data_IF_031632618135
#
_entry.id   IF_031632618135
#
_cell.length_a   1.000
_cell.length_b   1.000
_cell.length_c   1.000
_cell.angle_alpha   90.00
_cell.angle_beta   90.00
_cell.angle_gamma   90.00
#
_symmetry.space_group_name_H-M   'P 1'
#
loop_
_entity.id
_entity.type
_entity.pdbx_description
1 polymer ?
#
# COMPACT_ATOMS: atom_id res chain seq x y z
N UNK A 1 20.01 2.83 -12.20
CA UNK A 1 20.77 4.22 -12.13
C UNK A 1 21.87 4.32 -11.32
N UNK A 2 23.09 4.30 -11.98
CA UNK A 2 24.29 3.79 -11.77
C UNK A 2 24.93 3.96 -10.32
N UNK A 3 24.91 2.63 -9.72
CA UNK A 3 25.27 2.89 -8.14
C UNK A 3 26.50 3.62 -7.96
N UNK A 4 26.64 4.74 -7.32
CA UNK A 4 27.18 5.46 -7.08
C UNK A 4 29.10 4.75 -6.19
N UNK A 5 30.31 4.63 -6.82
CA UNK A 5 30.96 4.54 -5.84
C UNK A 5 31.93 4.97 -4.78
N UNK A 6 31.93 4.71 -3.80
CA UNK A 6 32.13 5.02 -2.50
C UNK A 6 33.53 5.69 -2.88
N UNK A 7 33.40 7.09 -2.12
CA UNK A 7 35.07 7.59 -2.03
C UNK A 7 35.53 7.34 -0.64
N UNK A 8 36.63 7.52 -0.09
CA UNK A 8 37.94 7.01 0.52
C UNK A 8 36.75 7.80 1.88
N UNK A 9 35.93 8.61 2.16
CA UNK A 9 35.53 9.37 3.40
C UNK A 9 34.33 8.07 3.85
N UNK A 10 33.55 7.52 2.94
CA UNK A 10 32.57 6.75 2.89
C UNK A 10 32.65 5.37 3.56
N UNK A 11 33.79 4.71 2.67
CA UNK A 11 34.99 3.69 3.25
C UNK A 11 35.36 3.58 4.26
N UNK A 12 35.69 4.96 5.08
CA UNK A 12 36.62 5.17 6.42
C UNK A 12 35.28 5.15 7.55
N UNK A 13 34.00 5.94 6.72
CA UNK A 13 32.88 5.76 7.90
C UNK A 13 32.16 4.39 8.00
N UNK A 14 32.05 3.41 7.01
CA UNK A 14 31.83 2.20 7.09
C UNK A 14 33.24 1.59 7.83
N UNK A 15 33.91 1.59 8.04
CA UNK A 15 35.29 0.46 8.71
C UNK A 15 35.04 1.05 10.00
N UNK A 16 34.85 2.40 10.23
CA UNK A 16 34.42 2.53 11.25
C UNK A 16 33.17 2.06 12.44
N UNK A 17 31.98 2.55 11.42
CA UNK A 17 30.83 1.76 11.81
C UNK A 17 31.01 0.06 12.09
N UNK A 18 31.92 -0.45 11.63
CA UNK A 18 31.84 -2.26 11.40
C UNK A 18 33.24 -1.99 12.82
N UNK A 19 34.24 -1.32 13.22
CA UNK A 19 35.65 -1.24 13.90
C UNK A 19 36.04 -2.40 13.21
N UNK A 20 36.30 -1.82 11.64
CA UNK A 20 37.61 -2.52 11.33
C UNK A 20 39.06 -2.02 11.32
N UNK A 21 38.84 -0.29 12.25
CA UNK A 21 39.81 0.42 11.91
C UNK A 21 41.36 0.85 10.53
N UNK A 22 40.49 0.61 9.72
CA UNK A 22 41.44 0.25 8.27
C UNK A 22 42.00 1.60 8.43
N UNK A 23 43.65 1.76 8.07
CA UNK A 23 44.39 2.96 7.49
C UNK A 23 43.84 3.69 6.46
N UNK A 24 44.89 4.37 6.06
CA UNK A 24 44.47 5.38 4.88
C UNK A 24 45.12 4.40 3.43
N UNK A 25 46.19 4.08 3.74
CA UNK A 25 46.39 2.89 2.67
C UNK A 25 45.86 1.69 2.14
N UNK A 26 45.01 0.84 3.30
CA UNK A 26 44.03 -0.41 3.62
C UNK A 26 43.00 0.25 2.87
N UNK A 27 41.83 1.49 3.15
CA UNK A 27 41.18 2.37 2.23
C UNK A 27 41.41 2.02 1.25
N UNK A 28 42.47 2.84 0.18
CA UNK A 28 43.23 2.84 -0.95
C UNK A 28 43.14 1.48 -1.52
N UNK A 29 43.28 0.24 -0.81
CA UNK A 29 43.27 -1.17 -1.77
C UNK A 29 41.98 -1.19 -1.60
N UNK A 30 41.01 -0.94 -0.32
CA UNK A 30 39.25 -1.74 -0.52
C UNK A 30 38.85 -0.24 -1.57
N UNK A 31 39.27 0.69 -1.68
CA UNK A 31 38.40 1.38 -3.26
C UNK A 31 38.61 1.21 -4.36
N UNK A 32 40.06 0.41 -4.62
CA UNK A 32 40.32 -0.29 -5.78
C UNK A 32 39.41 -1.68 -6.10
N UNK A 33 39.52 -2.31 -5.34
CA UNK A 33 38.66 -3.53 -5.07
C UNK A 33 36.95 -3.62 -5.05
N UNK A 34 36.35 -2.44 -4.26
CA UNK A 34 34.91 -2.14 -4.75
C UNK A 34 34.61 -1.89 -5.97
N UNK A 35 35.80 -1.06 -6.56
CA UNK A 35 35.22 -0.40 -7.78
C UNK A 35 35.36 -1.60 -8.94
N UNK A 36 36.38 -2.64 -9.01
CA UNK A 36 36.16 -3.80 -9.34
C UNK A 36 34.57 -4.55 -9.35
N UNK A 37 34.58 -4.96 -7.99
CA UNK A 37 33.39 -5.59 -7.70
C UNK A 37 32.38 -5.18 -7.86
N UNK A 38 31.80 -3.57 -7.61
CA UNK A 38 30.71 -2.70 -8.51
C UNK A 38 30.38 -3.14 -9.74
N UNK A 39 30.99 -3.40 -10.60
CA UNK A 39 30.85 -3.31 -12.14
C UNK A 39 29.65 -4.57 -12.48
N UNK A 40 29.50 -5.31 -11.49
CA UNK A 40 28.43 -6.15 -12.11
C UNK A 40 26.90 -5.61 -11.83
N UNK A 41 26.54 -4.49 -10.80
CA UNK A 41 25.83 -3.44 -10.92
C UNK A 41 25.67 -2.42 -11.88
N UNK A 42 26.48 -2.08 -13.01
CA UNK A 42 26.14 -1.47 -13.79
C UNK A 42 25.78 -2.38 -14.77
N UNK A 43 25.91 -3.64 -15.04
CA UNK A 43 25.22 -4.88 -15.56
C UNK A 43 24.00 -5.14 -15.31
N UNK A 44 23.72 -5.20 -13.86
CA UNK A 44 22.31 -4.89 -13.49
C UNK A 44 21.49 -3.94 -14.06
N UNK A 45 22.00 -2.66 -14.07
CA UNK A 45 21.31 -0.90 -14.73
C UNK A 45 21.42 -1.50 -16.16
N UNK A 46 22.00 -2.25 -16.69
CA UNK A 46 21.71 -2.32 -18.36
C UNK A 46 20.56 -3.52 -18.46
N UNK A 47 19.72 -4.02 -17.74
CA UNK A 47 18.98 -5.20 -17.99
C UNK A 47 17.64 -4.64 -18.21
N UNK A 48 17.18 -5.00 -18.28
CA UNK A 48 15.43 -4.30 -18.60
C UNK A 48 14.80 -4.45 -17.78
N UNK A 49 13.88 -3.64 -16.84
CA UNK A 49 13.44 -3.26 -15.82
C UNK A 49 12.19 -4.71 -16.06
N UNK A 50 11.99 -5.43 -15.31
CA UNK A 50 10.64 -6.14 -15.25
C UNK A 50 9.37 -5.60 -14.43
N UNK A 51 8.66 -5.11 -15.09
CA UNK A 51 7.39 -4.62 -14.32
C UNK A 51 6.27 -4.71 -14.67
N UNK A 52 5.22 -4.86 -13.56
CA UNK A 52 3.63 -5.26 -13.96
C UNK A 52 3.16 -5.11 -14.70
N UNK A 53 2.09 -5.58 -15.07
CA UNK A 53 1.47 -5.04 -15.76
C UNK A 53 0.29 -3.50 -15.76
N UNK A 54 0.07 -2.59 -16.87
CA UNK A 54 -0.98 -1.65 -16.49
C UNK A 54 -2.08 -2.06 -17.34
N UNK A 55 -3.01 -2.82 -16.99
CA UNK A 55 -3.98 -3.12 -17.99
C UNK A 55 -4.98 -2.09 -18.03
N UNK A 56 -5.23 -1.40 -17.32
CA UNK A 56 -6.81 -0.47 -17.66
C UNK A 56 -6.22 1.13 -17.65
N UNK A 57 -7.36 1.95 -18.45
CA UNK A 57 -7.17 3.37 -18.25
C UNK A 57 -7.41 4.24 -17.26
N UNK A 58 -6.14 5.36 -16.97
CA UNK A 58 -6.18 6.07 -15.93
C UNK A 58 -7.68 7.41 -16.60
N UNK A 59 -8.67 7.21 -16.11
CA UNK A 59 -9.38 8.08 -16.85
C UNK A 59 -9.40 9.66 -16.10
N UNK A 60 -9.03 9.46 -15.01
CA UNK A 60 -8.69 11.09 -14.41
C UNK A 60 -6.87 10.44 -13.22
N UNK A 61 -6.56 11.41 -13.56
CA UNK A 61 -5.24 11.12 -12.88
C UNK A 61 -5.47 12.16 -10.90
N UNK A 62 -6.86 12.79 -11.23
CA UNK A 62 -7.31 13.26 -10.38
C UNK A 62 -6.28 14.17 -9.37
N UNK A 63 -6.76 14.73 -7.72
CA UNK A 63 -6.33 15.87 -7.11
C UNK A 63 -6.54 15.18 -5.92
N UNK A 64 -5.56 16.03 -5.16
CA UNK A 64 -5.70 16.00 -3.35
C UNK A 64 -7.32 17.10 -3.18
N UNK A 65 -8.52 16.01 -2.40
CA UNK A 65 -9.69 17.22 -2.10
C UNK A 65 -9.14 17.29 -0.98
N UNK A 66 -9.72 18.49 -0.83
CA UNK A 66 -10.21 19.41 0.56
C UNK A 66 -11.73 19.88 1.21
N UNK A 67 -12.07 20.41 2.19
CA UNK A 67 -13.14 21.20 2.60
C UNK A 67 -13.97 19.97 2.38
N UNK A 68 -15.33 20.59 2.11
CA UNK A 68 -16.60 19.96 1.81
C UNK A 68 -16.37 18.83 0.50
N UNK A 69 -15.66 18.67 0.10
CA UNK A 69 -14.88 17.55 -0.96
C UNK A 69 -13.85 16.26 -0.03
N UNK A 70 -13.96 16.72 1.21
CA UNK A 70 -13.08 15.78 1.98
C UNK A 70 -13.87 16.13 3.56
N UNK A 71 -14.99 15.64 3.91
CA UNK A 71 -15.52 16.32 5.08
C UNK A 71 -15.13 15.60 6.20
N UNK A 72 -14.67 14.39 6.11
CA UNK A 72 -14.20 13.52 7.14
C UNK A 72 -12.70 13.19 7.06
N UNK A 73 -11.93 14.33 6.34
CA UNK A 73 -10.54 13.74 6.03
C UNK A 73 -9.99 12.45 5.64
N UNK A 74 -11.17 11.42 4.80
CA UNK A 74 -11.12 9.95 4.43
C UNK A 74 -10.08 10.17 3.72
N UNK A 75 -10.04 10.88 2.95
CA UNK A 75 -8.93 10.83 1.47
C UNK A 75 -7.84 11.61 1.44
N UNK A 76 -6.65 10.80 0.99
CA UNK A 76 -5.50 11.36 0.55
C UNK A 76 -5.56 12.38 -0.41
N UNK A 77 -6.11 11.46 -1.79
CA UNK A 77 -6.15 11.72 -3.36
C UNK A 77 -7.10 11.20 -3.56
N UNK A 78 -8.40 11.93 -4.65
CA UNK A 78 -9.30 11.22 -5.73
C UNK A 78 -8.85 11.11 -6.80
N UNK A 79 -9.58 10.08 -7.54
CA UNK A 79 -8.95 9.77 -8.69
C UNK A 79 -9.96 9.08 -9.56
N UNK A 80 -10.05 8.45 -10.89
CA UNK A 80 -11.14 7.64 -11.73
C UNK A 80 -9.90 6.95 -12.21
N UNK A 81 -10.39 5.44 -12.11
CA UNK A 81 -9.59 4.22 -12.74
C UNK A 81 -10.49 3.27 -12.65
N UNK A 82 -11.59 3.17 -13.95
CA UNK A 82 -12.59 2.14 -14.34
C UNK A 82 -11.81 0.61 -14.70
N UNK A 83 -12.49 -0.20 -13.90
CA UNK A 83 -12.21 -1.63 -14.07
C UNK A 83 -13.16 -2.27 -15.58
N UNK A 84 -12.89 -3.67 -15.91
CA UNK A 84 -13.54 -4.21 -16.80
C UNK A 84 -15.28 -4.21 -16.68
N UNK A 85 -15.71 -3.96 -17.77
CA UNK A 85 -17.25 -3.23 -18.02
C UNK A 85 -18.10 -4.56 -17.33
N UNK A 86 -17.59 -6.37 -16.96
CA UNK A 86 -18.31 -6.70 -16.03
C UNK A 86 -17.22 -7.87 -15.27
N UNK A 87 -17.91 -8.14 -14.42
CA UNK A 87 -17.18 -9.28 -12.72
C UNK A 87 -18.42 -9.03 -12.05
N UNK A 88 -17.64 -9.82 -10.55
CA UNK A 88 -18.36 -10.06 -9.66
C UNK A 88 -18.10 -8.19 -8.69
N UNK A 89 -17.20 -8.10 -8.66
CA UNK A 89 -17.69 -6.09 -8.15
C UNK A 89 -17.70 -4.80 -9.82
N UNK A 90 -18.14 -5.63 -11.00
CA UNK A 90 -18.98 -4.37 -11.94
C UNK A 90 -19.70 -3.40 -11.15
N UNK A 91 -19.74 -2.57 -11.43
CA UNK A 91 -20.33 -1.07 -11.16
C UNK A 91 -20.06 -0.84 -9.27
N UNK A 92 -19.04 -1.37 -8.71
CA UNK A 92 -19.05 -1.22 -7.57
C UNK A 92 -17.91 -0.13 -7.22
N UNK A 93 -18.48 1.02 -6.49
CA UNK A 93 -16.74 1.75 -6.40
C UNK A 93 -15.59 1.23 -5.06
N UNK A 94 -14.61 1.59 -5.28
CA UNK A 94 -13.51 0.73 -4.57
C UNK A 94 -12.37 1.63 -4.07
N UNK A 95 -12.06 1.99 -2.81
CA UNK A 95 -10.91 2.98 -2.97
C UNK A 95 -10.04 2.51 -1.85
N UNK A 96 -8.60 2.63 -2.40
CA UNK A 96 -7.27 2.03 -1.99
C UNK A 96 -6.60 2.45 -0.65
N UNK A 97 -6.38 2.20 0.46
CA UNK A 97 -4.98 2.54 1.71
C UNK A 97 -4.38 3.40 0.57
N UNK A 98 -3.70 4.64 0.86
CA UNK A 98 -2.85 5.23 0.29
C UNK A 98 -1.02 4.20 0.16
N UNK A 99 -0.59 3.32 1.31
CA UNK A 99 0.57 2.72 1.17
C UNK A 99 0.31 1.64 -0.21
N UNK A 100 -0.84 1.30 -1.36
CA UNK A 100 -1.01 0.56 -1.69
C UNK A 100 -0.67 0.91 -3.39
N UNK A 101 0.39 0.61 -3.90
CA UNK A 101 0.43 1.63 -5.53
C UNK A 101 -0.70 0.85 -6.62
N UNK A 102 -1.06 2.28 -7.12
CA UNK A 102 -1.56 2.78 -8.10
C UNK A 102 -0.85 3.35 -9.41
N UNK A 103 -0.66 2.95 -10.11
CA UNK A 103 -0.19 3.13 -11.25
C UNK A 103 -0.02 4.89 -11.52
N UNK A 104 0.65 5.41 -11.58
CA UNK A 104 0.83 7.27 -11.96
C UNK A 104 -0.27 7.86 -11.02
N UNK A 105 -0.42 7.12 -9.87
CA UNK A 105 -1.80 8.14 -8.92
C UNK A 105 -0.64 8.34 -7.53
N UNK A 106 -0.05 9.32 -7.31
CA UNK A 106 0.56 9.26 -6.11
C UNK A 106 0.17 8.65 -4.70
N UNK A 107 1.19 8.65 -4.63
CA UNK A 107 0.74 7.60 -2.64
C UNK A 107 2.03 8.56 -1.99
N UNK A 108 1.35 9.01 -0.63
CA UNK A 108 2.49 9.13 0.37
C UNK A 108 2.59 8.71 1.71
N UNK A 109 1.56 7.63 1.89
CA UNK A 109 1.95 6.60 2.66
C UNK A 109 1.89 7.17 4.03
N UNK A 110 1.15 8.34 4.16
CA UNK A 110 1.09 9.25 5.19
C UNK A 110 2.25 9.95 5.72
N UNK A 111 2.90 10.21 5.21
CA UNK A 111 4.34 11.02 5.30
C UNK A 111 4.90 12.10 4.18
N UNK A 112 5.34 12.54 4.88
CA UNK A 112 5.99 14.05 4.21
C UNK A 112 7.71 13.56 3.20
N UNK A 113 7.94 12.39 3.63
CA UNK A 113 8.81 12.25 2.69
C UNK A 113 8.62 11.54 2.04
N UNK A 114 7.51 10.81 1.42
CA UNK A 114 7.12 10.17 0.38
C UNK A 114 6.36 11.47 -0.72
N UNK A 115 6.31 12.61 -0.46
CA UNK A 115 5.53 13.62 -1.14
C UNK A 115 6.49 13.30 -2.71
N UNK A 116 5.90 13.45 -3.97
CA UNK A 116 6.28 13.30 -5.12
C UNK A 116 6.39 11.98 -5.64
N UNK A 117 6.31 10.80 -4.91
CA UNK A 117 6.50 9.66 -5.09
C UNK A 117 4.71 9.32 -5.80
N UNK A 118 5.18 8.66 -7.53
CA UNK A 118 4.23 8.31 -8.17
C UNK A 118 4.88 6.72 -8.52
N UNK A 119 3.95 6.13 -8.05
CA UNK A 119 4.48 4.64 -8.40
C UNK A 119 4.04 4.19 -9.90
N UNK A 120 5.12 3.18 -10.59
CA UNK A 120 5.13 3.19 -11.90
C UNK A 120 4.06 1.87 -12.44
N UNK A 121 3.13 1.01 -11.47
CA UNK A 121 3.14 -0.27 -11.62
C UNK A 121 1.59 -0.32 -10.53
N UNK A 122 0.65 -0.96 -10.62
CA UNK A 122 0.02 -1.56 -9.82
C UNK A 122 0.00 -2.67 -8.82
N UNK A 123 -0.17 -2.55 -7.87
CA UNK A 123 -0.23 -3.75 -7.15
C UNK A 123 -0.91 -4.95 -7.67
N UNK A 124 -0.62 -5.84 -6.92
CA UNK A 124 -1.73 -7.34 -7.26
C UNK A 124 -3.37 -7.42 -7.01
N UNK A 125 -3.66 -6.74 -6.41
CA UNK A 125 -4.40 -6.57 -5.76
C UNK A 125 -5.63 -5.83 -6.39
N UNK A 126 -5.10 -4.49 -6.75
CA UNK A 126 -5.20 -3.32 -7.81
C UNK A 126 -5.67 -3.50 -9.03
N UNK A 127 -4.92 -4.49 -9.86
CA UNK A 127 -4.74 -5.14 -10.80
C UNK A 127 -6.46 -6.40 -10.60
N UNK A 128 -6.36 -7.18 -9.56
CA UNK A 128 -7.40 -7.74 -9.32
C UNK A 128 -8.63 -7.35 -9.43
N UNK A 129 -8.70 -6.57 -8.60
CA UNK A 129 -10.25 -5.59 -8.11
C UNK A 129 -10.46 -5.43 -9.66
N UNK A 130 -9.85 -4.28 -10.73
CA UNK A 130 -9.87 -3.99 -11.78
C UNK A 130 -10.64 -4.94 -12.91
N UNK A 131 -9.98 -6.37 -13.05
CA UNK A 131 -10.18 -7.38 -13.47
C UNK A 131 -11.72 -7.72 -12.68
N UNK A 132 -11.62 -7.15 -11.82
CA UNK A 132 -13.60 -8.21 -11.47
C UNK A 132 -14.76 -6.92 -11.88
N UNK A 133 -13.89 -5.85 -12.28
CA UNK A 133 -14.95 -4.89 -12.66
C UNK A 133 -15.20 -3.40 -12.02
N UNK A 134 -14.14 -3.90 -10.20
CA UNK A 134 -14.43 -2.54 -9.83
C UNK A 134 -13.86 -1.13 -10.08
N UNK A 135 -14.11 -0.61 -10.02
CA UNK A 135 -14.29 1.29 -10.26
C UNK A 135 -13.13 1.99 -9.49
N UNK A 136 -12.08 2.28 -9.33
CA UNK A 136 -11.22 2.40 -7.95
C UNK A 136 -11.55 3.91 -7.70
N UNK A 137 -12.04 4.92 -7.31
CA UNK A 137 -12.35 6.12 -7.13
C UNK A 137 -11.05 7.05 -5.97
N UNK A 138 -10.04 6.24 -5.74
CA UNK A 138 -9.33 7.12 -4.57
C UNK A 138 -8.14 6.50 -3.65
N UNK A 139 -7.13 7.28 -2.98
CA UNK A 139 -6.34 6.47 -1.62
C UNK A 139 -6.91 7.24 -1.07
N UNK A 140 -6.99 6.66 0.48
CA UNK A 140 -7.44 6.78 1.35
C UNK A 140 -5.94 7.64 2.35
N UNK A 141 -6.22 8.35 3.24
CA UNK A 141 -5.74 8.87 4.25
C UNK A 141 -4.94 7.83 5.34
N UNK A 142 -4.11 7.61 5.28
CA UNK A 142 -2.88 6.56 7.03
C UNK A 142 -2.34 7.77 7.68
N UNK A 143 -1.82 7.26 8.69
CA UNK A 143 -0.84 7.59 9.17
C UNK A 143 0.59 7.50 8.81
N UNK A 144 1.63 7.99 9.68
CA UNK A 144 2.84 7.98 8.90
C UNK A 144 3.28 6.33 8.94
N UNK A 145 3.69 6.55 7.59
CA UNK A 145 4.39 4.84 7.49
C UNK A 145 3.18 3.64 8.27
N UNK A 146 2.24 3.98 8.57
CA UNK A 146 1.08 3.22 9.02
C UNK A 146 1.14 2.68 10.01
N UNK A 147 2.36 3.15 10.71
CA UNK A 147 2.71 2.89 12.12
C UNK A 147 1.82 3.75 13.34
N UNK A 148 1.09 3.86 13.21
CA UNK A 148 -0.10 4.25 14.49
C UNK A 148 -1.62 4.01 14.35
N UNK A 149 -1.85 3.28 16.08
CA UNK A 149 -3.52 2.96 16.00
C UNK A 149 -4.24 3.83 16.22
N UNK A 150 -3.97 5.30 16.39
CA UNK A 150 -5.02 6.06 16.64
C UNK A 150 -5.44 7.23 15.52
N UNK A 151 -4.30 7.16 14.81
CA UNK A 151 -4.44 8.06 13.49
C UNK A 151 -3.96 9.20 13.82
N UNK A 152 -3.38 9.96 14.27
CA UNK A 152 -3.23 11.33 14.78
C UNK A 152 -1.36 11.51 13.49
N UNK A 153 -1.30 10.32 13.60
CA UNK A 153 0.22 10.93 12.88
C UNK A 153 0.67 11.36 11.21
N UNK A 154 -0.46 10.90 10.77
CA UNK A 154 -0.66 11.29 9.38
C UNK A 154 -0.02 12.75 8.98
N UNK A 155 0.10 12.84 7.12
CA UNK A 155 0.33 13.88 6.12
C UNK A 155 -0.27 13.62 5.00
N UNK A 156 -0.73 14.79 4.85
CA UNK A 156 -0.98 16.05 5.34
C UNK A 156 -2.16 15.89 5.99
N UNK A 157 -2.35 17.09 7.22
CA UNK A 157 -3.75 16.89 7.97
C UNK A 157 -4.76 18.42 7.07
N UNK A 158 -5.38 17.64 7.53
CA UNK A 158 -6.31 17.25 8.47
C UNK A 158 -6.22 15.69 8.73
N UNK A 159 -6.19 14.80 9.88
CA UNK A 159 -6.45 13.90 9.94
C UNK A 159 -7.65 13.09 10.17
N UNK A 160 -8.06 12.01 9.51
CA UNK A 160 -9.09 11.04 9.77
C UNK A 160 -9.98 11.36 11.06
N UNK A 161 -11.38 11.74 10.84
CA UNK A 161 -11.77 11.25 12.01
C UNK A 161 -13.19 10.54 12.12
N UNK A 162 -13.57 10.39 13.25
CA UNK A 162 -14.68 9.41 13.40
C UNK A 162 -15.94 10.02 12.74
N UNK A 163 -16.38 9.17 11.44
CA UNK A 163 -17.94 9.39 11.11
C UNK A 163 -19.08 9.41 12.10
N UNK A 164 -18.93 8.71 13.15
CA UNK A 164 -20.28 8.61 14.55
C UNK A 164 -19.94 9.98 15.27
N UNK A 165 -18.66 10.73 15.49
CA UNK A 165 -18.27 11.54 16.37
C UNK A 165 -17.09 12.42 15.91
N UNK A 166 -16.99 13.39 15.40
CA UNK A 166 -15.54 14.47 14.69
C UNK A 166 -14.51 14.63 15.57
N UNK A 167 -14.97 14.61 17.16
CA UNK A 167 -13.84 14.92 18.28
C UNK A 167 -13.68 13.63 18.52
N UNK A 168 -13.60 12.60 18.20
CA UNK A 168 -13.03 11.23 17.81
C UNK A 168 -12.47 10.43 17.34
N UNK A 169 -11.51 10.01 17.29
CA UNK A 169 -10.14 8.92 16.48
C UNK A 169 -11.11 8.27 15.88
N UNK A 170 -10.73 7.75 14.32
CA UNK A 170 -11.25 7.12 13.75
C UNK A 170 -11.19 5.37 13.42
N UNK A 171 -9.25 5.06 14.62
CA UNK A 171 -9.04 4.28 14.65
C UNK A 171 -7.71 3.70 13.57
N UNK A 172 -6.74 3.39 13.33
CA UNK A 172 -6.20 3.55 12.45
C UNK A 172 -4.92 2.04 11.99
N UNK A 173 -4.23 1.75 11.14
CA UNK A 173 -3.57 2.93 9.97
C UNK A 173 -4.67 2.67 9.20
N UNK A 174 -5.74 1.72 8.87
CA UNK A 174 -6.65 2.22 7.31
C UNK A 174 -7.72 3.05 8.19
N UNK A 175 -7.58 4.07 8.35
CA UNK A 175 -8.11 5.14 9.10
C UNK A 175 -9.11 6.15 8.15
N UNK A 176 -8.66 6.41 6.73
CA UNK A 176 -8.91 6.83 5.76
C UNK A 176 -10.40 5.83 5.11
N UNK A 177 -9.63 4.39 5.20
CA UNK A 177 -10.52 3.43 4.24
C UNK A 177 -11.99 3.44 4.88
N UNK A 178 -12.09 3.28 6.32
CA UNK A 178 -13.05 2.73 7.24
C UNK A 178 -13.82 4.77 7.23
N UNK A 179 -13.65 5.24 7.65
CA UNK A 179 -14.00 6.82 7.04
C UNK A 179 -14.83 6.68 5.86
N UNK A 180 -14.53 6.27 4.63
CA UNK A 180 -14.98 6.59 2.92
C UNK A 180 -16.34 5.51 2.93
N UNK A 181 -16.15 5.09 3.91
CA UNK A 181 -16.85 3.47 3.80
C UNK A 181 -17.63 3.74 4.46
N UNK A 182 -18.03 3.96 5.79
CA UNK A 182 -19.22 4.16 6.62
C UNK A 182 -19.84 5.63 6.18
N UNK A 183 -18.93 6.13 6.50
CA UNK A 183 -19.74 7.72 5.17
C UNK A 183 -20.15 7.55 3.82
N UNK A 184 -20.44 6.08 3.44
CA UNK A 184 -21.15 6.21 1.93
C UNK A 184 -20.43 6.89 0.90
N UNK A 185 -19.23 7.30 0.92
CA UNK A 185 -18.32 7.67 -0.15
C UNK A 185 -18.18 6.74 -1.19
N UNK A 186 -17.98 5.67 -1.01
CA UNK A 186 -17.89 4.04 -1.75
C UNK A 186 -18.24 2.58 -0.92
N UNK A 187 -18.63 1.99 -1.66
CA UNK A 187 -19.03 0.96 -1.27
C UNK A 187 -18.18 0.04 -0.56
N UNK A 188 -17.13 -0.11 -0.89
CA UNK A 188 -16.09 -0.49 -0.68
C UNK A 188 -14.12 -0.04 -0.76
N UNK A 189 -13.62 -0.47 0.62
CA UNK A 189 -11.77 -0.21 0.41
C UNK A 189 -10.87 -1.22 0.41
N UNK A 190 -9.87 -1.38 0.43
CA UNK A 190 -9.06 -1.80 1.10
C UNK A 190 -8.17 -1.36 2.08
N UNK A 191 -7.83 -2.19 3.55
CA UNK A 191 -6.94 -1.36 4.41
C UNK A 191 -5.73 -2.44 4.31
N UNK A 192 -4.60 -2.15 4.78
CA UNK A 192 -3.96 -2.67 5.50
C UNK A 192 -3.50 -3.68 6.88
N UNK A 193 -3.15 -4.28 7.59
CA UNK A 193 -3.04 -5.09 8.65
C UNK A 193 -1.97 -5.16 9.09
N UNK A 194 -1.31 -5.08 9.94
CA UNK A 194 0.10 -5.27 10.73
C UNK A 194 -0.31 -5.93 12.16
N UNK A 195 -0.71 -4.83 12.97
CA UNK A 195 -1.09 -5.04 14.49
C UNK A 195 -2.99 -4.79 14.66
N UNK A 196 -3.38 -5.09 14.13
CA UNK A 196 -5.05 -4.39 14.15
C UNK A 196 -5.32 -3.47 12.94
N UNK A 197 -3.92 -2.83 11.74
CA UNK A 197 -4.85 -1.78 11.04
C UNK A 197 -5.93 -1.56 9.77
N UNK A 198 -6.45 -3.00 9.91
CA UNK A 198 -7.81 -3.23 9.30
C UNK A 198 -9.08 -3.12 10.12
N UNK A 199 -8.87 -4.20 10.95
CA UNK A 199 -9.50 -4.39 12.25
C UNK A 199 -9.82 -3.11 13.27
N UNK A 200 -8.93 -2.61 13.62
CA UNK A 200 -9.31 -1.50 14.53
C UNK A 200 -10.02 -0.05 13.90
N UNK A 201 -9.77 0.19 12.89
CA UNK A 201 -10.39 1.56 11.99
C UNK A 201 -12.12 0.93 11.75
N UNK A 202 -11.91 -0.74 11.29
CA UNK A 202 -13.32 -1.14 11.71
C UNK A 202 -14.25 -1.34 12.63
N UNK A 203 -14.04 -1.53 13.92
CA UNK A 203 -14.25 -1.65 14.66
C UNK A 203 -14.75 0.27 15.44
N UNK A 204 -13.72 0.86 15.17
CA UNK A 204 -13.99 2.26 15.89
C UNK A 204 -14.88 2.72 15.10
N UNK A 205 -14.63 2.91 13.82
CA UNK A 205 -15.69 3.75 12.86
C UNK A 205 -17.17 3.05 12.55
N UNK A 206 -17.38 1.80 12.91
CA UNK A 206 -18.68 1.14 12.14
C UNK A 206 -18.63 0.28 10.83
N UNK A 207 -17.66 -0.08 10.65
CA UNK A 207 -17.81 -0.83 9.35
C UNK A 207 -17.39 -2.39 9.67
N UNK A 208 -17.50 -3.21 8.49
CA UNK A 208 -16.76 -4.48 8.68
C UNK A 208 -15.08 -4.48 8.12
N UNK A 209 -14.27 -4.94 8.71
CA UNK A 209 -12.95 -5.17 7.51
C UNK A 209 -12.19 -6.69 7.97
N UNK A 210 -12.20 -6.98 7.42
CA UNK A 210 -11.22 -8.62 7.57
C UNK A 210 -10.25 -8.94 7.32
N UNK A 211 -8.96 -9.17 8.21
CA UNK A 211 -7.75 -9.72 8.11
C UNK A 211 -7.91 -11.67 7.84
N UNK A 212 -7.50 -11.52 6.63
CA UNK A 212 -7.26 -12.87 6.02
C UNK A 212 -6.39 -13.92 6.79
N UNK A 213 -6.04 -14.89 6.28
CA UNK A 213 -5.16 -15.71 6.82
C UNK A 213 -3.49 -15.09 6.36
N UNK A 214 -2.50 -15.27 7.19
CA UNK A 214 -1.38 -14.90 6.32
C UNK A 214 -0.89 -15.22 5.30
N UNK A 215 -0.25 -14.36 3.78
CA UNK A 215 -0.26 -14.71 2.82
C UNK A 215 -1.63 -15.20 2.00
N UNK A 216 -2.57 -15.31 2.24
CA UNK A 216 -4.24 -15.52 1.80
C UNK A 216 -4.08 -14.70 0.46
N UNK A 217 -3.80 -13.32 0.81
CA UNK A 217 -3.95 -12.27 -0.24
C UNK A 217 -2.49 -11.56 -0.29
N UNK A 218 -1.97 -11.25 -1.95
CA UNK A 218 -0.91 -10.82 -2.09
C UNK A 218 -0.41 -9.89 -1.78
N UNK A 219 0.63 -9.42 -1.19
CA UNK A 219 1.40 -7.99 -0.37
C UNK A 219 2.13 -6.95 -1.57
N UNK A 220 1.99 -7.54 -2.68
CA UNK A 220 2.84 -7.18 -3.69
C UNK A 220 2.31 -5.62 -4.46
N UNK A 221 3.32 -5.25 -4.33
CA UNK A 221 2.99 -3.49 -4.68
C UNK A 221 2.79 -3.08 -3.74
N UNK A 222 2.87 -3.29 -2.07
CA UNK A 222 2.39 -2.69 -1.10
C UNK A 222 3.38 -2.15 0.13
N UNK A 223 3.78 -0.90 0.32
CA UNK A 223 4.62 -0.65 1.00
C UNK A 223 4.58 -1.56 2.20
N UNK A 224 5.68 -2.22 2.80
CA UNK A 224 6.42 -3.19 3.84
C UNK A 224 6.57 -2.64 4.97
N UNK A 225 6.07 -3.05 5.73
CA UNK A 225 6.21 -2.92 7.41
C UNK A 225 6.95 -4.07 8.29
N UNK A 226 6.52 -5.15 7.81
CA UNK A 226 6.99 -6.13 8.23
C UNK A 226 6.76 -7.61 7.94
N UNK A 227 7.99 -8.14 7.25
CA UNK A 227 7.31 -9.38 6.26
C UNK A 227 6.24 -10.40 6.89
N UNK A 228 6.63 -10.89 8.36
CA UNK A 228 5.63 -11.58 8.67
C UNK A 228 4.79 -11.57 9.20
N UNK A 229 3.87 -10.04 9.18
CA UNK A 229 3.09 -9.30 10.31
C UNK A 229 2.09 -8.51 9.19
N UNK A 230 2.15 -8.26 7.99
CA UNK A 230 2.27 -7.67 6.41
C UNK A 230 0.80 -8.56 5.94
N UNK A 231 -0.35 -7.99 6.02
CA UNK A 231 -1.69 -8.50 5.37
C UNK A 231 -2.19 -6.69 5.00
N UNK A 232 -3.33 -7.40 3.50
CA UNK A 232 -3.98 -6.63 3.10
C UNK A 232 -5.53 -7.31 2.97
N UNK A 233 -6.67 -6.67 2.87
CA UNK A 233 -7.74 -6.71 2.96
C UNK A 233 -8.75 -5.93 2.94
N UNK A 234 -10.53 -6.79 3.02
CA UNK A 234 -11.17 -5.32 2.56
C UNK A 234 -11.81 -5.43 3.75
N UNK A 235 -12.44 -4.16 3.01
CA UNK A 235 -13.11 -3.28 4.16
C UNK A 235 -14.70 -2.91 3.54
N UNK A 236 -15.78 -3.11 4.05
CA UNK A 236 -16.98 -2.54 3.84
C UNK A 236 -18.05 -2.65 4.78
N UNK A 237 -19.50 -2.09 4.21
CA UNK A 237 -20.45 -1.82 5.18
C UNK A 237 -20.91 -2.99 5.59
N UNK A 238 -21.10 -4.43 5.14
CA UNK A 238 -21.52 -5.27 5.35
C UNK A 238 -20.80 -6.69 5.02
N UNK A 239 -20.70 -7.84 5.45
CA UNK A 239 -19.66 -9.08 5.81
C UNK A 239 -20.15 -9.63 4.36
N UNK A 240 -21.25 -9.52 4.00
CA UNK A 240 -21.08 -9.99 2.29
C UNK A 240 -20.08 -9.44 1.27
N UNK A 241 -20.42 -8.37 1.50
CA UNK A 241 -19.44 -7.02 0.59
C UNK A 241 -17.69 -7.43 0.65
N UNK A 242 -17.04 -7.56 1.79
CA UNK A 242 -15.87 -8.12 2.45
C UNK A 242 -15.96 -9.62 2.23
N UNK A 243 -16.30 -10.68 2.04
CA UNK A 243 -16.33 -11.93 1.52
C UNK A 243 -16.32 -11.79 0.01
N UNK A 244 -17.59 -11.35 -0.77
CA UNK A 244 -17.16 -10.76 -2.39
C UNK A 244 -15.81 -10.54 -2.76
N UNK A 245 -15.14 -9.38 -1.91
CA UNK A 245 -13.76 -8.63 -2.32
C UNK A 245 -13.27 -9.37 -1.81
N UNK A 246 -13.04 -10.61 -0.67
CA UNK A 246 -11.69 -11.09 -0.59
C UNK A 246 -11.88 -12.41 -1.63
N UNK A 247 -12.87 -12.77 -1.86
CA UNK A 247 -12.64 -14.12 -3.45
C UNK A 247 -11.91 -13.20 -4.41
N UNK A 248 -12.18 -12.08 -4.35
CA UNK A 248 -11.71 -11.30 -5.98
C UNK A 248 -9.96 -11.43 -5.08
N UNK A 249 -9.64 -11.21 -4.28
CA UNK A 249 -8.42 -10.79 -3.70
C UNK A 249 -7.61 -12.10 -3.06
N UNK A 250 -8.10 -13.01 -3.27
CA UNK A 250 -7.68 -14.06 -2.56
C UNK A 250 -6.69 -14.86 -3.29
N UNK A 251 -5.41 -15.79 -3.35
CA UNK A 251 -4.92 -16.47 -4.16
C UNK A 251 -3.54 -16.20 -4.71
N UNK A 252 -2.54 -17.26 -4.49
CA UNK A 252 -1.06 -16.66 -5.03
C UNK A 252 -0.89 -15.87 -6.11
N UNK A 253 0.09 -14.87 -6.09
CA UNK A 253 0.54 -14.19 -7.42
C UNK A 253 2.24 -14.89 -8.28
N UNK A 254 3.03 -15.58 -7.64
CA UNK A 254 3.93 -16.50 -7.49
C UNK A 254 4.61 -15.13 -7.33
N UNK A 255 4.72 -14.02 -6.63
CA UNK A 255 5.07 -12.82 -6.72
C UNK A 255 5.93 -12.80 -5.02
N UNK A 256 5.13 -12.48 -4.41
CA UNK A 256 5.08 -12.55 -2.80
C UNK A 256 5.21 -13.75 -2.32
N UNK A 257 6.58 -13.63 -1.28
CA UNK A 257 7.31 -14.32 -0.80
C UNK A 257 6.42 -14.70 0.92
N UNK A 258 5.58 -13.98 1.15
CA UNK A 258 4.68 -14.73 2.35
C UNK A 258 3.60 -15.54 1.91
N UNK A 259 3.73 -15.99 0.82
CA UNK A 259 2.38 -16.75 -0.18
C UNK A 259 2.91 -18.15 0.06
N UNK A 260 2.68 -18.99 1.54
CA UNK A 260 3.21 -20.40 0.91
C UNK A 260 1.38 -21.33 1.22
N UNK A 261 1.41 -22.75 0.47
CA UNK A 261 0.41 -23.11 -0.15
C UNK A 261 -0.72 -22.53 0.19
N UNK A 262 -1.47 -21.25 -0.61
CA UNK A 262 -2.30 -20.51 -0.38
C UNK A 262 -3.71 -21.89 -0.94
N UNK A 263 -4.53 -21.48 0.21
CA UNK A 263 -6.04 -22.33 -0.31
C UNK A 263 -6.79 -21.19 -0.23
N UNK A 264 -7.82 -21.07 -1.32
CA UNK A 264 -8.68 -20.17 -1.65
C UNK A 264 -10.08 -21.10 -1.61
N UNK A 265 -11.18 -20.20 -1.25
CA UNK A 265 -12.53 -21.26 -1.16
C UNK A 265 -13.29 -19.83 -1.75
N UNK A 266 -14.76 -20.24 -1.75
CA UNK A 266 -15.67 -19.14 -1.78
C UNK A 266 -16.29 -18.86 -0.61
N UNK A 267 -15.55 -17.25 -0.40
CA UNK A 267 -15.92 -17.09 0.98
C UNK A 267 -17.56 -16.72 1.28
N UNK A 268 -18.32 -15.96 0.44
CA UNK A 268 -19.81 -15.97 0.48
C UNK A 268 -20.48 -16.85 0.79
N UNK A 269 -20.35 -18.38 0.37
CA UNK A 269 -20.76 -19.30 0.44
C UNK A 269 -21.05 -19.96 2.10
N UNK A 270 -19.81 -19.14 2.82
CA UNK A 270 -19.78 -19.41 4.67
C UNK A 270 -20.45 -18.41 5.35
N UNK A 271 -21.41 -17.47 4.46
CA UNK A 271 -22.24 -16.52 5.32
C UNK A 271 -23.68 -17.07 5.73
N UNK A 272 -24.03 -18.65 5.85
CA UNK A 272 -25.11 -19.07 5.81
C UNK A 272 -25.46 -19.77 7.22
#
# INVERSE_FOLDING_TARGET
MSVKRPGIDTLAAISDYYGFDLSFEELGEFQSAVAGSMAIYDRLDELADESLPVNYPRADMGYRPVGDDNPLNGWAWKCSVPGAEEGPLAGRTVALKDNIALAGIPMMNGSPIMEGFVPREDATVVTRLLDAGAHITGKTAVPAFCFDGGGCTGYPEPQPVNPHDRERLAGASSNGSAVVVTNGEVDMALGGDQGGSIRLPASWSGCYGIKGTHGLVPYTGIFPIELTLDHVGPMARTAEDCARMLEVLAGSDGLDPRQYDVRTTKYTESLS
#
